data_IF_957471650525
#
_entry.id   IF_957471650525
#
_cell.length_a   1.000
_cell.length_b   1.000
_cell.length_c   1.000
_cell.angle_alpha   90.00
_cell.angle_beta   90.00
_cell.angle_gamma   90.00
#
_symmetry.space_group_name_H-M   'P 1'
#
loop_
_entity.id
_entity.type
_entity.pdbx_description
1 polymer ?
#
# COMPACT_ATOMS: atom_id res chain seq x y z
N UNK A 1 24.45 -32.09 83.51
CA UNK A 1 25.05 -33.82 82.61
C UNK A 1 24.26 -33.51 81.51
N UNK A 2 24.51 -33.66 80.33
CA UNK A 2 25.65 -34.24 78.96
C UNK A 2 25.16 -34.06 78.03
N UNK A 3 26.31 -34.24 77.77
CA UNK A 3 26.35 -33.79 75.79
C UNK A 3 25.88 -35.31 75.12
N UNK A 4 25.61 -35.20 74.01
CA UNK A 4 26.19 -35.92 72.85
C UNK A 4 25.79 -35.68 71.29
N UNK A 5 26.53 -35.13 70.19
CA UNK A 5 26.02 -35.40 69.02
C UNK A 5 25.85 -36.65 68.28
N UNK A 6 25.45 -36.60 67.10
CA UNK A 6 25.54 -37.55 66.01
C UNK A 6 24.89 -36.47 64.61
N UNK A 7 25.44 -36.42 63.26
CA UNK A 7 25.07 -35.87 61.90
C UNK A 7 24.50 -37.17 61.44
N UNK A 8 23.15 -36.89 60.43
CA UNK A 8 23.47 -38.19 58.96
C UNK A 8 22.38 -37.17 58.30
N UNK A 9 22.99 -37.95 56.94
CA UNK A 9 22.82 -37.10 55.57
C UNK A 9 21.48 -37.31 54.98
N UNK A 10 22.02 -36.00 53.86
CA UNK A 10 20.95 -35.96 52.42
C UNK A 10 19.73 -36.96 52.18
N UNK A 11 19.40 -36.08 51.27
CA UNK A 11 18.56 -36.33 49.85
C UNK A 11 18.08 -35.37 49.25
N UNK A 12 18.33 -34.95 48.32
CA UNK A 12 18.00 -33.52 47.05
C UNK A 12 17.42 -33.92 46.28
N UNK A 13 15.76 -33.29 46.36
CA UNK A 13 15.70 -33.58 44.95
C UNK A 13 14.30 -32.42 44.46
N UNK A 14 15.14 -30.96 43.90
CA UNK A 14 14.57 -29.85 43.07
C UNK A 14 14.41 -30.18 41.53
N UNK A 15 13.08 -30.45 41.04
CA UNK A 15 12.65 -30.34 40.01
C UNK A 15 12.97 -28.92 39.69
N UNK A 16 13.53 -28.49 38.90
CA UNK A 16 13.61 -27.60 37.90
C UNK A 16 13.14 -27.46 36.70
N UNK A 17 12.04 -26.98 36.40
CA UNK A 17 11.31 -26.52 35.21
C UNK A 17 11.73 -25.23 34.98
N UNK A 18 12.64 -25.72 33.57
CA UNK A 18 13.14 -24.39 32.93
C UNK A 18 12.32 -24.15 31.98
N UNK A 19 11.32 -23.03 32.30
CA UNK A 19 10.27 -22.41 31.65
C UNK A 19 11.08 -21.44 30.62
N UNK A 20 11.66 -22.15 29.22
CA UNK A 20 11.86 -21.66 28.11
C UNK A 20 11.02 -20.21 27.71
N UNK A 21 12.06 -19.37 27.81
CA UNK A 21 11.24 -18.37 27.45
C UNK A 21 11.25 -17.89 25.52
N UNK A 22 10.47 -18.26 24.87
CA UNK A 22 10.10 -18.37 23.52
C UNK A 22 10.02 -16.58 23.14
N UNK A 23 11.04 -16.12 22.46
CA UNK A 23 11.14 -14.77 21.73
C UNK A 23 9.59 -15.05 21.02
N UNK A 24 8.95 -13.92 21.56
CA UNK A 24 7.67 -13.39 21.00
C UNK A 24 8.45 -12.78 19.85
N UNK A 25 8.08 -13.23 18.50
CA UNK A 25 8.31 -12.16 17.58
C UNK A 25 7.09 -11.39 17.38
N UNK A 26 7.54 -9.90 17.34
CA UNK A 26 6.18 -9.31 17.32
C UNK A 26 6.01 -9.01 15.27
N UNK A 27 5.34 -9.85 14.59
CA UNK A 27 4.45 -9.94 13.88
C UNK A 27 4.50 -8.09 13.29
N UNK A 28 5.51 -7.45 12.57
CA UNK A 28 5.21 -6.11 12.25
C UNK A 28 4.41 -6.12 11.12
N UNK A 29 2.80 -5.85 11.35
CA UNK A 29 1.83 -5.23 10.63
C UNK A 29 2.69 -4.28 9.53
N UNK A 30 2.12 -4.55 8.38
CA UNK A 30 2.80 -3.28 7.13
C UNK A 30 2.17 -2.35 7.14
N UNK A 31 2.65 -1.03 7.11
CA UNK A 31 1.73 0.44 7.51
C UNK A 31 0.66 0.28 6.48
N UNK A 32 -0.78 0.60 7.20
CA UNK A 32 -1.36 0.76 5.69
C UNK A 32 -1.25 1.71 4.78
N UNK A 33 -1.81 1.03 3.53
CA UNK A 33 -1.06 1.12 2.07
C UNK A 33 -2.34 1.26 1.18
N UNK A 34 -2.14 2.04 0.12
CA UNK A 34 -2.96 2.39 -1.10
C UNK A 34 -1.94 1.98 -2.15
N UNK A 35 -1.82 1.17 -3.36
CA UNK A 35 -0.39 1.20 -4.07
C UNK A 35 -1.42 1.75 -5.51
N UNK A 36 -1.42 2.25 -6.27
CA UNK A 36 -1.30 2.38 -7.71
C UNK A 36 -0.39 1.85 -8.44
N UNK A 37 -0.70 1.22 -9.49
CA UNK A 37 0.28 0.88 -10.50
C UNK A 37 -0.37 1.24 -11.88
N UNK A 38 0.68 1.92 -13.17
CA UNK A 38 0.35 1.96 -14.07
C UNK A 38 0.69 0.69 -14.56
N UNK A 39 -0.06 0.17 -15.08
CA UNK A 39 0.24 -1.13 -15.83
C UNK A 39 0.40 -1.18 -17.06
N UNK A 40 -0.40 -0.11 -17.96
CA UNK A 40 -0.19 -0.09 -19.40
C UNK A 40 -0.86 1.24 -19.77
N UNK A 41 -0.16 1.78 -20.46
CA UNK A 41 -0.71 2.68 -21.48
C UNK A 41 -0.89 2.38 -23.28
N UNK A 42 -2.01 2.48 -23.79
CA UNK A 42 -2.22 2.26 -25.33
C UNK A 42 -2.92 2.92 -26.17
N UNK A 43 -2.92 2.98 -27.21
CA UNK A 43 -3.73 4.05 -28.29
C UNK A 43 -5.22 2.94 -28.09
N UNK A 44 -5.97 4.47 -28.27
CA UNK A 44 -7.40 3.42 -28.38
C UNK A 44 -8.22 4.59 -28.78
N UNK A 45 -9.53 4.60 -29.86
CA UNK A 45 -9.95 5.40 -30.68
C UNK A 45 -10.17 6.12 -29.80
N UNK A 46 -10.35 6.67 -28.59
CA UNK A 46 -10.90 8.12 -27.91
C UNK A 46 -9.20 8.96 -27.80
N UNK A 47 -7.85 8.46 -27.94
CA UNK A 47 -7.23 9.42 -27.23
C UNK A 47 -5.94 7.75 -26.35
N UNK A 48 -5.54 8.30 -26.07
CA UNK A 48 -4.57 6.99 -24.84
C UNK A 48 -5.53 6.48 -23.55
N UNK A 49 -5.12 5.12 -23.75
CA UNK A 49 -6.23 4.17 -22.26
C UNK A 49 -4.93 4.14 -21.50
N UNK A 50 -5.40 4.58 -20.31
CA UNK A 50 -4.10 4.02 -19.18
C UNK A 50 -4.94 3.15 -18.56
N UNK A 51 -4.21 1.92 -18.00
CA UNK A 51 -4.74 0.60 -17.33
C UNK A 51 -3.84 0.79 -15.88
N UNK A 52 -5.01 0.84 -15.13
CA UNK A 52 -4.10 0.86 -13.62
C UNK A 52 -4.73 -0.31 -12.66
N UNK A 53 -3.57 -1.02 -12.04
CA UNK A 53 -3.72 -2.05 -10.72
C UNK A 53 -3.74 -1.33 -9.79
N UNK A 54 -4.44 -1.78 -9.10
CA UNK A 54 -4.90 -0.69 -7.60
C UNK A 54 -5.06 -1.87 -6.29
N UNK A 55 -3.98 -2.04 -5.42
CA UNK A 55 -4.71 -2.41 -4.12
C UNK A 55 -4.89 -1.70 -2.97
N UNK A 56 -6.03 -2.15 -2.29
CA UNK A 56 -6.07 -1.53 -1.06
C UNK A 56 -5.79 -1.93 -0.15
N UNK A 57 -4.53 -1.49 0.40
CA UNK A 57 -4.32 -2.39 2.10
C UNK A 57 -3.96 -1.44 3.14
N UNK A 58 -5.39 -0.44 2.94
CA UNK A 58 -5.72 0.35 4.13
C UNK A 58 -6.24 0.11 5.42
N UNK A 59 -6.88 -1.35 5.39
CA UNK A 59 -7.25 -1.53 6.44
C UNK A 59 -8.85 -1.38 6.30
N UNK A 60 -9.54 -0.69 5.33
CA UNK A 60 -10.85 -0.49 5.67
C UNK A 60 -11.27 -0.03 4.18
N UNK A 61 -12.78 -0.36 3.72
CA UNK A 61 -13.19 0.11 2.52
C UNK A 61 -13.36 1.11 1.92
N UNK A 62 -12.89 1.16 0.78
CA UNK A 62 -13.45 2.50 0.15
C UNK A 62 -14.27 2.34 -0.22
N UNK A 63 -15.61 3.29 0.12
CA UNK A 63 -16.65 3.51 -0.57
C UNK A 63 -16.51 4.47 -2.07
N UNK A 64 -15.55 4.83 -2.13
CA UNK A 64 -15.12 5.75 -3.31
C UNK A 64 -13.61 6.39 -3.24
N UNK A 65 -12.85 6.46 -4.22
CA UNK A 65 -11.46 7.05 -4.67
C UNK A 65 -11.46 7.86 -5.85
N UNK A 66 -11.33 8.55 -6.16
CA UNK A 66 -11.15 9.38 -7.03
C UNK A 66 -9.44 10.35 -7.11
N UNK A 67 -8.93 10.42 -7.72
CA UNK A 67 -7.60 11.36 -7.79
C UNK A 67 -7.27 12.44 -9.34
N UNK A 68 -7.23 13.17 -8.55
CA UNK A 68 -6.44 14.24 -9.92
C UNK A 68 -4.97 13.92 -10.15
N UNK A 69 -4.76 13.44 -11.61
CA UNK A 69 -3.65 13.61 -12.08
C UNK A 69 -3.32 14.60 -13.13
N UNK A 70 -1.88 14.56 -13.00
CA UNK A 70 -1.61 15.79 -13.77
C UNK A 70 -0.58 14.53 -14.93
N UNK A 71 -0.89 15.21 -16.49
CA UNK A 71 0.20 14.33 -17.67
C UNK A 71 0.67 15.48 -17.66
N UNK A 72 2.24 14.75 -18.46
CA UNK A 72 3.38 15.50 -18.99
C UNK A 72 3.41 15.02 -20.25
N UNK A 73 3.58 15.59 -21.38
CA UNK A 73 4.22 15.73 -22.65
C UNK A 73 6.25 15.33 -22.07
N UNK A 74 6.75 14.74 -23.69
CA UNK A 74 8.14 14.72 -23.40
C UNK A 74 9.19 16.04 -23.34
N UNK A 75 8.42 16.96 -23.70
CA UNK A 75 8.94 18.24 -22.91
C UNK A 75 9.00 18.65 -21.77
N UNK A 76 8.57 17.45 -20.44
CA UNK A 76 8.34 17.80 -18.88
C UNK A 76 7.57 18.95 -18.81
N UNK A 77 6.48 19.38 -19.87
CA UNK A 77 5.20 20.32 -19.82
C UNK A 77 3.92 19.63 -19.45
N UNK A 78 3.04 20.43 -18.30
CA UNK A 78 1.74 19.62 -18.19
C UNK A 78 1.24 20.01 -19.21
N UNK A 79 0.35 18.91 -20.06
CA UNK A 79 -0.53 18.91 -21.62
C UNK A 79 -1.67 19.02 -20.80
N UNK A 80 -2.26 18.52 -19.64
CA UNK A 80 -3.49 18.62 -19.13
C UNK A 80 -3.66 17.95 -17.77
N UNK A 81 -4.87 18.17 -16.59
CA UNK A 81 -5.13 17.80 -15.34
C UNK A 81 -6.36 16.93 -16.06
N UNK A 82 -6.84 16.10 -15.00
CA UNK A 82 -7.81 15.02 -15.37
C UNK A 82 -8.12 14.25 -14.18
N UNK A 83 -9.27 14.11 -13.70
CA UNK A 83 -9.85 13.02 -12.52
C UNK A 83 -9.95 11.92 -13.30
N UNK A 84 -9.27 10.98 -12.42
CA UNK A 84 -9.36 9.14 -12.53
C UNK A 84 -10.48 8.79 -11.36
N UNK A 85 -11.89 8.50 -11.42
CA UNK A 85 -12.36 7.52 -10.66
C UNK A 85 -12.48 6.43 -10.32
N UNK A 86 -11.92 5.48 -9.70
CA UNK A 86 -11.32 4.30 -9.37
C UNK A 86 -12.38 3.87 -8.63
N UNK A 87 -13.77 4.47 -8.23
CA UNK A 87 -14.70 4.16 -7.40
C UNK A 87 -14.82 3.18 -6.20
N UNK A 88 -15.46 2.32 -5.85
CA UNK A 88 -15.39 1.49 -4.71
C UNK A 88 -13.87 0.66 -4.73
N UNK A 89 -13.20 0.75 -3.38
CA UNK A 89 -12.05 -0.15 -3.45
C UNK A 89 -12.16 -1.05 -2.04
N UNK A 90 -12.48 -2.54 -2.32
CA UNK A 90 -12.70 -2.91 -0.71
C UNK A 90 -11.22 -3.25 -0.12
N UNK A 91 -11.31 -3.53 0.98
CA UNK A 91 -10.61 -3.84 1.98
C UNK A 91 -9.47 -4.86 1.44
N UNK A 92 -8.39 -4.93 1.39
CA UNK A 92 -7.18 -6.51 1.06
C UNK A 92 -7.66 -6.27 -0.52
N UNK A 93 -8.57 -5.94 -1.04
CA UNK A 93 -8.63 -6.29 -2.65
C UNK A 93 -7.55 -5.60 -4.08
N UNK A 94 -7.23 -6.23 -4.98
CA UNK A 94 -6.82 -5.62 -5.77
C UNK A 94 -7.69 -5.58 -6.99
N UNK A 95 -8.03 -4.16 -7.51
CA UNK A 95 -8.58 -4.05 -8.56
C UNK A 95 -8.18 -3.52 -9.89
N UNK A 96 -8.22 -4.09 -11.10
CA UNK A 96 -7.74 -3.83 -12.45
C UNK A 96 -8.97 -2.48 -12.59
N UNK A 97 -8.27 -0.93 -13.43
CA UNK A 97 -9.42 -0.09 -14.16
C UNK A 97 -8.74 0.49 -14.74
N UNK A 98 -9.31 0.54 -16.43
CA UNK A 98 -9.58 1.22 -17.46
C UNK A 98 -9.83 2.63 -17.21
N UNK A 99 -8.87 3.61 -18.17
CA UNK A 99 -9.24 5.53 -18.29
C UNK A 99 -8.98 5.34 -19.71
N UNK A 100 -10.01 5.96 -20.28
CA UNK A 100 -9.72 6.58 -21.80
C UNK A 100 -9.71 8.00 -21.72
N UNK A 101 -8.48 8.58 -21.86
CA UNK A 101 -8.18 9.93 -22.02
C UNK A 101 -8.48 10.56 -23.67
N UNK A 102 -9.31 10.95 -23.36
CA UNK A 102 -10.03 11.84 -24.80
C UNK A 102 -9.05 12.80 -25.57
N UNK A 103 -8.46 12.68 -26.49
CA UNK A 103 -7.32 13.80 -27.08
C UNK A 103 -5.72 13.25 -26.64
N UNK A 104 -5.55 12.77 -25.80
CA UNK A 104 -4.15 12.28 -25.63
C UNK A 104 -3.89 11.30 -26.00
N UNK A 105 -2.59 11.86 -26.82
CA UNK A 105 -1.63 10.96 -27.42
C UNK A 105 -0.57 10.37 -26.49
N UNK A 106 -1.00 8.66 -26.75
CA UNK A 106 -0.24 7.71 -25.78
C UNK A 106 1.34 7.84 -26.33
N UNK A 107 1.64 8.05 -27.36
CA UNK A 107 3.23 8.26 -27.77
C UNK A 107 4.21 9.53 -27.45
N UNK A 108 3.32 10.44 -26.70
CA UNK A 108 3.74 11.67 -26.44
C UNK A 108 4.03 11.70 -24.47
N UNK A 109 3.35 10.80 -24.39
CA UNK A 109 2.45 10.92 -22.56
C UNK A 109 4.40 10.57 -21.87
N UNK A 110 5.18 11.45 -21.33
CA UNK A 110 6.22 11.13 -20.79
C UNK A 110 6.38 11.14 -19.27
N UNK A 111 4.92 11.24 -18.45
CA UNK A 111 4.73 11.11 -17.28
C UNK A 111 3.27 11.23 -16.77
N UNK A 112 2.75 10.66 -15.81
CA UNK A 112 1.71 10.84 -15.00
C UNK A 112 1.85 10.74 -13.62
N UNK A 113 1.11 12.11 -12.84
CA UNK A 113 1.86 12.54 -11.67
C UNK A 113 0.42 12.44 -10.54
N UNK A 114 0.52 11.91 -9.34
CA UNK A 114 -0.93 12.22 -8.51
C UNK A 114 -0.92 13.57 -8.01
N UNK A 115 -1.55 14.55 -8.23
CA UNK A 115 -1.63 15.92 -7.56
C UNK A 115 -1.93 15.45 -6.29
N UNK A 116 -3.54 15.07 -5.86
CA UNK A 116 -4.00 15.09 -5.16
C UNK A 116 -5.40 13.89 -4.87
N UNK A 117 -5.89 13.04 -4.09
CA UNK A 117 -7.16 12.78 -3.73
C UNK A 117 -8.22 13.38 -3.68
N UNK A 118 -9.54 13.85 -4.91
CA UNK A 118 -10.27 14.41 -4.68
C UNK A 118 -11.65 13.75 -4.01
N UNK A 119 -11.42 12.66 -3.86
CA UNK A 119 -11.94 12.06 -2.93
C UNK A 119 -11.86 10.68 -2.64
N UNK A 120 -11.82 10.42 -0.81
CA UNK A 120 -11.47 9.28 -0.47
C UNK A 120 -12.29 9.11 0.30
N UNK A 121 -13.61 8.18 0.84
CA UNK A 121 -14.14 7.73 0.96
C UNK A 121 -14.18 6.24 2.17
N UNK A 122 -14.53 6.39 3.28
CA UNK A 122 -14.14 4.95 3.98
C UNK A 122 -12.91 5.02 5.44
N UNK A 123 -12.24 6.41 4.85
CA UNK A 123 -11.22 6.42 5.85
C UNK A 123 -11.12 7.57 6.30
N UNK A 124 -10.02 8.15 7.19
CA UNK A 124 -9.75 8.97 7.92
C UNK A 124 -9.12 10.29 6.96
N UNK A 125 -9.34 11.24 6.61
CA UNK A 125 -9.01 12.63 5.64
C UNK A 125 -7.57 12.48 5.38
N UNK A 126 -6.96 12.68 4.16
CA UNK A 126 -6.14 12.25 3.89
C UNK A 126 -5.03 10.81 4.16
N UNK A 127 -5.56 9.83 4.14
CA UNK A 127 -5.39 8.48 4.53
C UNK A 127 -5.01 8.09 3.05
N UNK A 128 -5.92 8.24 2.08
CA UNK A 128 -5.44 7.68 0.66
C UNK A 128 -3.99 8.38 0.02
N UNK A 129 -3.81 9.55 0.40
CA UNK A 129 -2.33 10.40 -0.16
C UNK A 129 -1.30 9.58 0.56
N UNK A 130 -1.46 9.77 2.26
CA UNK A 130 -0.58 9.61 2.96
C UNK A 130 -0.06 7.41 2.93
N UNK A 131 -0.90 7.29 2.57
CA UNK A 131 -0.67 5.65 1.92
C UNK A 131 -0.28 5.31 0.81
N UNK A 132 -0.67 6.43 -0.05
CA UNK A 132 -0.34 6.55 -1.89
C UNK A 132 1.27 5.90 -1.91
N UNK A 133 1.31 4.85 -2.53
CA UNK A 133 2.66 4.12 -3.33
C UNK A 133 2.21 3.84 -4.67
N UNK A 134 2.84 4.63 -5.54
CA UNK A 134 2.60 4.51 -7.14
C UNK A 134 3.98 3.66 -7.91
N UNK A 135 3.47 2.51 -8.65
CA UNK A 135 4.83 2.07 -9.45
C UNK A 135 4.17 2.25 -11.26
N UNK A 136 5.03 2.09 -11.58
CA UNK A 136 5.21 1.87 -13.20
C UNK A 136 5.56 0.69 -13.92
N UNK A 137 4.50 -0.36 -14.60
CA UNK A 137 5.26 -1.47 -15.42
C UNK A 137 5.51 -0.85 -16.88
N UNK A 138 5.34 0.58 -17.18
CA UNK A 138 5.37 1.01 -18.62
C UNK A 138 6.80 2.04 -18.70
N UNK A 139 7.03 2.62 -20.39
CA UNK A 139 8.13 3.49 -19.86
C UNK A 139 8.29 5.06 -19.43
N UNK A 140 6.25 5.07 -19.00
CA UNK A 140 5.75 6.16 -18.55
C UNK A 140 6.06 6.53 -16.86
N UNK A 141 6.65 7.43 -16.66
CA UNK A 141 7.03 7.55 -15.22
C UNK A 141 5.83 7.76 -14.27
N UNK A 142 5.07 7.56 -13.11
CA UNK A 142 4.70 7.59 -12.08
C UNK A 142 5.02 8.14 -11.26
N UNK A 143 4.55 9.00 -10.23
CA UNK A 143 4.52 9.49 -9.02
C UNK A 143 3.43 10.10 -8.27
N UNK A 144 3.92 10.38 -7.04
CA UNK A 144 3.14 12.46 -6.72
C UNK A 144 4.22 13.42 -6.87
#
# INVERSE_FOLDING_TARGET
MTSLTASLRLLTSTLAMSLGLMPAWAQSASAPQLSLELNAAQPSEKGCRLTFVVNNALGADLSKAAFEIALFNEAGIVDRLSVLDFKDLPAGKTKVTRFDLAGTDCTKLSRVLINSATECAGVEPGACMRGLKTQTKTGIAFGV
#
